data_IF_758049673993
#
_entry.id   IF_758049673993
#
_cell.length_a   1.000
_cell.length_b   1.000
_cell.length_c   1.000
_cell.angle_alpha   90.00
_cell.angle_beta   90.00
_cell.angle_gamma   90.00
#
_symmetry.space_group_name_H-M   'P 1'
#
loop_
_entity.id
_entity.type
_entity.pdbx_description
1 polymer ?
#
# COMPACT_ATOMS: atom_id res chain seq x y z
N UNK A 1 14.02 13.40 -5.62
CA UNK A 1 13.14 12.24 -6.80
C UNK A 1 13.18 10.95 -6.10
N UNK A 2 11.66 10.39 -5.89
CA UNK A 2 12.21 8.90 -5.45
C UNK A 2 12.39 8.06 -6.70
N UNK A 3 13.66 7.13 -6.55
CA UNK A 3 14.19 6.42 -7.56
C UNK A 3 13.03 5.31 -8.42
N UNK A 4 12.89 5.39 -9.48
CA UNK A 4 11.96 4.50 -10.07
C UNK A 4 10.75 4.54 -10.72
N UNK A 5 10.27 5.86 -9.72
CA UNK A 5 8.89 6.63 -10.18
C UNK A 5 8.82 7.78 -10.90
N UNK A 6 8.00 7.88 -11.55
CA UNK A 6 7.37 9.15 -12.24
C UNK A 6 7.08 10.50 -11.47
N UNK A 7 7.74 11.23 -11.64
CA UNK A 7 7.09 12.48 -11.22
C UNK A 7 5.45 12.47 -11.02
N UNK A 8 4.98 13.72 -10.15
CA UNK A 8 3.68 14.02 -10.29
C UNK A 8 3.39 14.32 -11.47
N UNK A 9 3.68 15.56 -12.16
CA UNK A 9 3.34 16.11 -13.47
C UNK A 9 3.16 14.67 -14.98
N UNK A 10 4.56 13.96 -14.88
CA UNK A 10 3.99 12.34 -15.44
C UNK A 10 2.86 11.98 -15.05
N UNK A 11 2.59 11.36 -13.95
CA UNK A 11 1.18 10.77 -13.32
C UNK A 11 0.20 11.15 -14.00
N UNK A 12 0.11 12.67 -13.83
CA UNK A 12 -1.29 13.54 -14.17
C UNK A 12 -1.06 12.95 -15.48
N UNK A 13 0.00 13.44 -16.91
CA UNK A 13 -0.22 12.82 -18.13
C UNK A 13 -0.41 11.37 -18.46
N UNK A 14 0.18 10.41 -17.50
CA UNK A 14 -1.01 9.00 -17.42
C UNK A 14 -2.12 8.79 -17.22
N UNK A 15 -2.53 9.72 -16.17
CA UNK A 15 -4.03 9.69 -16.06
C UNK A 15 -4.76 10.09 -17.27
N UNK A 16 -4.12 11.30 -17.67
CA UNK A 16 -5.48 11.86 -19.03
C UNK A 16 -5.44 10.78 -19.97
N UNK A 17 -3.77 10.35 -20.64
CA UNK A 17 -3.69 8.97 -21.11
C UNK A 17 -4.62 7.85 -21.44
N UNK A 18 -4.51 7.58 -19.85
CA UNK A 18 -5.07 6.01 -19.36
C UNK A 18 -7.49 6.63 -19.82
N UNK A 19 -7.53 7.63 -19.18
CA UNK A 19 -8.65 8.07 -19.02
C UNK A 19 -9.04 8.19 -20.93
N UNK A 20 -8.21 8.71 -21.40
CA UNK A 20 -9.00 8.79 -22.94
C UNK A 20 -8.75 7.21 -23.79
N UNK A 21 -7.64 6.18 -23.18
CA UNK A 21 -7.70 5.25 -24.09
C UNK A 21 -8.33 4.07 -23.38
N UNK A 22 -8.79 4.09 -22.06
CA UNK A 22 -9.56 2.97 -21.05
C UNK A 22 -11.52 3.40 -20.97
N UNK A 23 -11.11 4.87 -21.17
CA UNK A 23 -12.69 5.15 -20.13
C UNK A 23 -13.45 6.52 -20.96
N UNK A 24 -12.83 6.36 -22.53
CA UNK A 24 -13.25 7.40 -23.17
C UNK A 24 -13.04 8.94 -22.73
N UNK A 25 -12.30 9.36 -21.81
CA UNK A 25 -12.61 10.64 -21.33
C UNK A 25 -13.75 10.90 -20.24
N UNK A 26 -14.56 9.49 -20.07
CA UNK A 26 -15.61 9.99 -18.94
C UNK A 26 -15.03 10.28 -18.21
N UNK A 27 -13.89 10.20 -17.12
CA UNK A 27 -13.31 10.25 -16.09
C UNK A 27 -13.24 11.94 -15.33
N UNK A 28 -14.12 12.46 -14.77
CA UNK A 28 -13.76 14.00 -14.24
C UNK A 28 -11.97 14.16 -14.11
N UNK A 29 -11.71 15.71 -13.95
CA UNK A 29 -10.16 15.67 -13.64
C UNK A 29 -10.08 14.87 -12.35
N UNK A 30 -8.94 14.37 -12.06
CA UNK A 30 -8.93 14.24 -10.70
C UNK A 30 -7.21 14.73 -10.19
N UNK A 31 -6.86 14.71 -9.19
CA UNK A 31 -4.99 15.14 -8.66
C UNK A 31 -5.02 13.95 -8.62
N UNK A 32 -3.56 14.04 -8.80
CA UNK A 32 -2.77 12.43 -8.44
C UNK A 32 -1.52 13.07 -7.86
N UNK A 33 -1.04 12.50 -6.21
CA UNK A 33 -0.30 12.52 -5.30
C UNK A 33 0.30 11.14 -5.31
N UNK A 34 1.65 11.61 -4.51
CA UNK A 34 2.50 10.06 -3.66
C UNK A 34 2.04 10.72 -2.30
N UNK A 35 1.50 9.77 -1.19
CA UNK A 35 1.48 9.88 -0.86
C UNK A 35 2.11 8.90 0.81
N UNK A 36 3.61 9.19 1.05
CA UNK A 36 4.40 8.65 1.76
C UNK A 36 4.10 7.74 3.27
N UNK A 37 3.30 8.48 3.95
CA UNK A 37 2.12 7.26 4.86
C UNK A 37 1.34 6.34 4.84
N UNK A 38 1.14 6.04 3.24
CA UNK A 38 0.62 4.88 3.40
C UNK A 38 1.59 3.66 3.27
N UNK A 39 1.27 2.45 4.47
CA UNK A 39 1.60 1.35 4.63
C UNK A 39 0.98 0.11 4.23
N UNK A 40 0.08 -0.12 4.05
CA UNK A 40 -1.26 -1.04 3.94
C UNK A 40 -2.15 -1.01 2.69
N UNK A 41 -1.73 0.30 1.35
CA UNK A 41 -2.23 0.31 0.57
C UNK A 41 -1.63 0.89 -0.64
N UNK A 42 -1.71 0.36 -2.27
CA UNK A 42 -0.79 1.28 -2.98
C UNK A 42 -1.36 2.16 -3.40
N UNK A 43 -2.86 2.15 -3.18
CA UNK A 43 -3.70 3.74 -4.08
C UNK A 43 -4.84 3.48 -2.79
N UNK A 44 -5.38 5.16 -3.36
CA UNK A 44 -6.38 5.38 -2.59
C UNK A 44 -7.18 6.55 -3.73
N UNK A 45 -8.06 6.54 -3.39
CA UNK A 45 -8.81 7.46 -3.84
C UNK A 45 -10.35 8.37 -3.20
N UNK A 46 -10.00 9.61 -3.30
CA UNK A 46 -11.21 10.30 -2.26
C UNK A 46 -11.52 11.55 -3.70
N UNK A 47 -12.96 11.32 -3.62
CA UNK A 47 -14.04 11.59 -4.62
C UNK A 47 -14.03 13.17 -4.27
N UNK A 48 -14.21 13.83 -2.72
CA UNK A 48 -14.07 15.52 -2.43
C UNK A 48 -13.20 15.81 -1.63
N UNK A 49 -12.25 16.64 -1.71
CA UNK A 49 -12.27 16.81 -3.44
C UNK A 49 -11.73 15.22 -4.01
N UNK A 50 -11.71 15.37 -5.74
CA UNK A 50 -11.46 14.66 -6.29
C UNK A 50 -10.03 14.04 -6.35
N UNK A 51 -8.87 13.23 -5.42
CA UNK A 51 -7.40 12.92 -5.43
C UNK A 51 -7.57 11.56 -5.41
N UNK A 52 -6.41 11.09 -6.23
CA UNK A 52 -5.93 9.77 -5.99
C UNK A 52 -4.60 9.92 -5.71
N UNK A 53 -4.26 8.93 -4.66
CA UNK A 53 -3.12 9.28 -4.06
C UNK A 53 -2.11 7.36 -3.98
N UNK A 54 -1.54 7.76 -4.68
CA UNK A 54 -0.29 6.31 -4.91
C UNK A 54 0.72 6.39 -3.65
N UNK A 55 1.29 5.22 -3.38
CA UNK A 55 2.37 5.26 -2.30
C UNK A 55 3.16 5.08 -2.85
N UNK A 56 4.64 5.46 -2.89
CA UNK A 56 5.77 5.80 -2.96
C UNK A 56 6.82 3.96 -2.72
N UNK A 57 6.18 3.62 -1.09
CA UNK A 57 6.92 2.61 -0.53
C UNK A 57 6.18 1.18 -1.24
N UNK A 58 5.26 1.27 -1.75
CA UNK A 58 4.84 -0.44 -2.61
C UNK A 58 4.92 -0.34 -3.66
N UNK A 59 5.27 0.86 -4.68
CA UNK A 59 5.02 1.22 -6.10
C UNK A 59 6.81 1.67 -6.55
N UNK A 60 7.68 1.94 -5.48
CA UNK A 60 8.92 2.79 -5.74
C UNK A 60 9.77 0.86 -6.94
N UNK A 61 10.62 1.21 -8.34
CA UNK A 61 11.21 -0.04 -9.12
C UNK A 61 9.96 -0.52 -9.48
N UNK A 62 8.46 -0.35 -9.55
CA UNK A 62 7.58 -1.17 -9.82
C UNK A 62 6.72 -1.30 -11.10
N UNK A 63 6.98 -0.23 -12.16
CA UNK A 63 6.13 0.56 -13.02
C UNK A 63 4.89 -0.52 -13.72
N UNK A 64 5.06 -2.12 -13.71
CA UNK A 64 3.74 -2.56 -13.50
C UNK A 64 2.72 -2.30 -12.48
N UNK A 65 3.14 -2.27 -11.54
CA UNK A 65 2.12 -2.22 -10.38
C UNK A 65 2.11 -0.57 -10.06
N UNK A 66 2.50 0.56 -10.88
CA UNK A 66 2.05 1.43 -10.23
C UNK A 66 1.22 1.43 -11.74
N UNK A 67 1.46 1.15 -12.83
CA UNK A 67 -0.01 1.39 -13.96
C UNK A 67 -0.82 0.51 -13.41
N UNK A 68 -1.06 -0.45 -12.78
CA UNK A 68 -2.47 -1.84 -12.48
C UNK A 68 -3.01 -0.92 -10.94
N UNK A 69 -1.80 0.09 -10.43
CA UNK A 69 -2.77 0.61 -9.01
C UNK A 69 -3.54 1.62 -9.63
N UNK A 70 -2.87 2.90 -10.48
CA UNK A 70 -3.26 3.90 -11.29
C UNK A 70 -4.68 3.54 -11.78
N UNK A 71 -4.51 2.36 -12.57
CA UNK A 71 -5.90 1.98 -13.54
C UNK A 71 -7.06 1.36 -12.34
N UNK A 72 -6.61 0.75 -11.22
CA UNK A 72 -7.75 0.62 -10.40
C UNK A 72 -8.58 1.22 -9.34
N UNK A 73 -7.60 2.38 -9.16
CA UNK A 73 -7.75 4.15 -8.91
C UNK A 73 -9.09 4.18 -9.94
N UNK A 74 -8.68 4.53 -10.93
CA UNK A 74 -9.16 5.07 -11.85
C UNK A 74 -10.61 4.19 -12.67
N UNK A 75 -10.82 2.60 -12.42
CA UNK A 75 -11.98 2.34 -12.29
C UNK A 75 -12.99 2.55 -11.48
N UNK A 76 -12.79 2.80 -9.75
CA UNK A 76 -13.42 3.25 -9.37
C UNK A 76 -13.76 4.91 -9.17
N UNK A 77 -13.00 5.66 -10.05
CA UNK A 77 -13.68 7.36 -10.19
C UNK A 77 -14.46 7.01 -11.69
N UNK A 78 -14.51 6.17 -12.17
CA UNK A 78 -14.85 6.21 -13.48
C UNK A 78 -16.77 5.65 -13.01
N UNK A 79 -17.09 4.86 -11.99
CA UNK A 79 -17.68 3.86 -12.01
C UNK A 79 -18.85 5.72 -10.87
N UNK A 80 -17.89 6.34 -9.72
CA UNK A 80 -18.53 7.12 -9.33
C UNK A 80 -18.69 8.02 -10.31
N UNK A 81 -18.08 8.63 -11.29
CA UNK A 81 -18.92 9.31 -12.67
C UNK A 81 -19.95 9.26 -13.58
N UNK A 82 -20.09 7.68 -13.34
CA UNK A 82 -21.07 7.18 -14.20
C UNK A 82 -22.68 7.35 -13.16
N UNK A 83 -22.54 7.38 -11.49
CA UNK A 83 -23.49 7.19 -10.92
C UNK A 83 -23.87 5.76 -10.15
N UNK A 84 -22.73 4.99 -10.19
CA UNK A 84 -23.15 3.63 -10.12
C UNK A 84 -21.93 3.53 -8.76
N UNK A 85 -21.86 2.09 -8.18
CA UNK A 85 -21.62 2.02 -7.01
C UNK A 85 -20.23 1.91 -6.85
N UNK A 86 -19.09 2.85 -6.52
CA UNK A 86 -17.61 2.20 -6.40
C UNK A 86 -16.72 1.27 -5.95
N UNK A 87 -17.65 0.58 -5.17
CA UNK A 87 -17.06 -0.71 -4.91
C UNK A 87 -16.68 -1.93 -5.96
N UNK A 88 -15.81 -3.13 -5.52
CA UNK A 88 -15.29 -3.90 -6.48
C UNK A 88 -16.78 -4.48 -6.91
N UNK A 89 -17.92 -3.95 -7.30
CA UNK A 89 -19.19 -4.80 -8.27
C UNK A 89 -18.90 -5.75 -9.03
N UNK A 90 -19.45 -6.23 -9.52
CA UNK A 90 -19.80 -7.68 -10.75
C UNK A 90 -19.17 -6.59 -12.07
N UNK A 91 -19.50 -5.22 -12.08
CA UNK A 91 -19.31 -3.78 -13.41
C UNK A 91 -17.46 -3.76 -12.99
N UNK A 92 -17.42 -3.69 -11.52
CA UNK A 92 -15.77 -2.92 -11.58
C UNK A 92 -14.76 -4.39 -12.07
N UNK A 93 -15.27 -5.50 -11.55
CA UNK A 93 -14.28 -6.90 -12.11
C UNK A 93 -14.91 -6.92 -13.41
N UNK A 94 -15.66 -6.61 -14.29
CA UNK A 94 -15.11 -6.96 -15.45
C UNK A 94 -14.67 -5.87 -16.17
N UNK A 95 -14.86 -4.96 -15.68
CA UNK A 95 -13.96 -3.60 -16.17
C UNK A 95 -12.38 -4.00 -15.89
N UNK A 96 -12.00 -4.61 -15.06
CA UNK A 96 -10.34 -5.05 -14.54
C UNK A 96 -10.15 -6.13 -15.43
N UNK A 97 -10.83 -6.74 -15.72
CA UNK A 97 -10.67 -7.85 -16.62
C UNK A 97 -10.36 -7.50 -18.17
N UNK A 98 -11.47 -6.40 -18.53
CA UNK A 98 -11.08 -5.58 -19.52
C UNK A 98 -10.14 -4.75 -20.31
N UNK A 99 -9.36 -4.43 -18.87
CA UNK A 99 -7.73 -3.86 -18.62
C UNK A 99 -6.88 -4.69 -18.37
N UNK A 100 -7.14 -6.16 -18.37
CA UNK A 100 -5.96 -7.15 -18.17
C UNK A 100 -5.43 -6.53 -16.73
N UNK A 101 -6.29 -6.78 -15.90
CA UNK A 101 -5.59 -6.27 -14.42
C UNK A 101 -5.59 -7.47 -13.76
N UNK A 102 -4.67 -7.59 -12.96
CA UNK A 102 -4.52 -9.15 -12.55
C UNK A 102 -5.09 -9.80 -10.96
N UNK A 103 -5.49 -8.76 -10.48
CA UNK A 103 -6.49 -9.13 -9.13
C UNK A 103 -6.80 -8.24 -8.34
N UNK A 104 -8.06 -7.72 -7.58
CA UNK A 104 -8.72 -6.76 -7.02
C UNK A 104 -7.82 -6.45 -5.91
N UNK A 105 -6.78 -7.73 -5.22
CA UNK A 105 -5.48 -7.48 -4.82
C UNK A 105 -3.98 -7.41 -5.20
N UNK A 106 -3.72 -6.56 -4.90
CA UNK A 106 -2.68 -6.31 -4.81
C UNK A 106 -1.58 -6.94 -3.75
N UNK A 107 -0.86 -8.20 -4.04
CA UNK A 107 0.00 -8.49 -3.76
C UNK A 107 1.24 -8.11 -3.87
N UNK A 108 1.13 -6.66 -3.42
CA UNK A 108 2.73 -5.48 -3.51
C UNK A 108 3.95 -6.10 -2.82
N UNK A 109 3.64 -7.67 -1.67
CA UNK A 109 4.98 -7.39 -1.04
C UNK A 109 5.01 -6.85 0.34
N UNK A 110 5.78 -6.68 0.64
CA UNK A 110 5.77 -5.98 1.75
C UNK A 110 6.68 -4.81 1.89
N UNK A 111 5.61 -3.09 1.77
CA UNK A 111 5.90 -2.12 1.94
C UNK A 111 8.08 -2.01 1.97
N UNK A 112 8.10 -1.38 1.32
CA UNK A 112 10.23 -0.76 1.25
C UNK A 112 9.66 0.25 2.83
N UNK A 113 10.15 0.01 3.60
CA UNK A 113 10.01 0.75 4.91
C UNK A 113 11.20 2.04 4.38
N UNK A 114 10.50 3.65 4.45
CA UNK A 114 11.80 4.69 4.08
C UNK A 114 12.66 5.26 4.57
N UNK A 115 12.69 4.21 6.25
CA UNK A 115 13.60 4.60 7.53
C UNK A 115 13.66 2.75 7.80
N UNK A 116 15.44 3.18 8.64
CA UNK A 116 15.78 1.98 8.73
C UNK A 116 15.74 1.04 9.54
N UNK A 117 14.72 1.70 10.77
CA UNK A 117 14.41 0.62 12.06
C UNK A 117 12.64 1.39 12.60
N UNK A 118 12.16 0.11 12.03
CA UNK A 118 10.73 0.08 12.85
C UNK A 118 10.67 -0.18 14.31
N UNK A 119 10.27 0.80 15.32
CA UNK A 119 10.10 0.70 16.40
C UNK A 119 8.51 -0.70 16.67
N UNK A 120 8.06 -1.48 17.25
CA UNK A 120 7.57 -2.20 17.49
C UNK A 120 7.24 -2.64 18.98
N UNK A 121 5.93 -3.27 19.49
CA UNK A 121 5.30 -3.15 20.97
C UNK A 121 5.05 -4.27 21.11
N UNK A 122 5.58 -5.16 22.14
CA UNK A 122 5.11 -6.66 22.10
C UNK A 122 4.38 -6.20 23.79
N UNK A 123 3.40 -7.09 23.47
CA UNK A 123 2.59 -6.55 25.26
C UNK A 123 2.54 -8.17 25.46
N UNK A 124 2.62 -8.51 26.32
CA UNK A 124 2.68 -10.01 27.31
C UNK A 124 2.36 -10.01 28.52
N UNK A 125 1.50 -11.00 28.66
CA UNK A 125 0.37 -11.26 29.74
C UNK A 125 1.06 -12.04 30.35
N UNK A 126 1.98 -11.99 31.35
CA UNK A 126 2.42 -13.08 32.58
C UNK A 126 1.54 -13.96 32.83
N UNK A 127 0.43 -13.91 33.13
CA UNK A 127 -0.40 -14.88 33.51
C UNK A 127 -0.89 -15.93 32.63
N UNK A 128 -1.27 -15.69 31.63
CA UNK A 128 -1.75 -16.32 30.40
C UNK A 128 -1.02 -16.92 29.05
N UNK A 129 0.20 -16.03 29.17
CA UNK A 129 1.22 -15.94 27.98
C UNK A 129 0.86 -15.76 26.28
N UNK A 130 -0.37 -14.84 27.05
CA UNK A 130 -0.87 -14.70 25.37
C UNK A 130 0.03 -13.08 24.99
N UNK A 131 0.73 -12.99 23.59
CA UNK A 131 1.42 -12.10 23.13
C UNK A 131 0.50 -11.52 22.33
N UNK A 132 0.86 -9.97 21.94
CA UNK A 132 -0.15 -9.08 21.06
C UNK A 132 1.22 -8.19 20.36
N UNK A 133 1.58 -7.83 19.06
CA UNK A 133 2.25 -6.98 18.83
C UNK A 133 1.45 -6.12 18.09
N UNK A 134 1.87 -4.76 18.57
CA UNK A 134 1.80 -3.41 18.26
C UNK A 134 2.42 -2.44 17.44
N UNK A 135 1.83 -1.30 16.41
CA UNK A 135 3.07 -0.97 15.54
C UNK A 135 2.91 0.45 16.67
N UNK A 136 2.29 0.93 17.33
CA UNK A 136 2.20 2.12 18.25
C UNK A 136 1.89 2.04 19.27
N UNK A 137 2.91 2.87 19.99
CA UNK A 137 2.84 2.96 21.57
C UNK A 137 1.74 1.95 22.44
N UNK A 138 1.44 1.62 23.00
CA UNK A 138 0.11 1.33 23.51
C UNK A 138 0.41 1.69 24.67
N UNK A 139 -1.17 3.00 25.49
CA UNK A 139 -1.46 3.02 26.55
C UNK A 139 -0.80 2.30 27.50
N UNK A 140 -0.29 2.93 29.03
CA UNK A 140 0.33 2.14 29.64
C UNK A 140 -0.94 1.59 31.18
N UNK A 141 -2.01 1.14 30.45
CA UNK A 141 -3.03 0.57 31.72
C UNK A 141 -3.64 -0.15 31.01
N UNK A 142 -3.19 -1.11 30.12
CA UNK A 142 -3.37 -2.05 29.61
C UNK A 142 -3.94 -3.42 30.28
N UNK A 143 -5.13 -4.31 30.13
CA UNK A 143 -5.34 -5.53 30.19
C UNK A 143 -5.71 -6.49 29.89
N UNK A 144 -5.33 -7.87 29.87
CA UNK A 144 -5.25 -9.26 29.43
C UNK A 144 -6.86 -9.37 29.11
N UNK A 145 -7.30 -9.56 27.59
CA UNK A 145 -8.34 -9.51 27.32
C UNK A 145 -9.45 -10.96 28.03
N UNK A 146 -8.19 -11.85 27.80
CA UNK A 146 -8.35 -13.47 28.26
C UNK A 146 -8.51 -13.47 29.71
N UNK A 147 -7.77 -13.23 30.77
CA UNK A 147 -7.82 -12.66 32.48
C UNK A 147 -7.87 -11.59 33.08
N UNK A 148 -8.07 -10.19 32.14
CA UNK A 148 -7.75 -9.29 33.14
C UNK A 148 -6.97 -8.47 34.12
N UNK A 149 -5.81 -9.49 33.74
CA UNK A 149 -4.22 -9.09 34.58
C UNK A 149 -3.84 -7.67 33.77
N UNK A 150 -3.26 -6.85 34.14
CA UNK A 150 -2.07 -6.18 33.43
C UNK A 150 -1.22 -6.63 32.38
N UNK A 151 -0.65 -5.94 31.42
CA UNK A 151 -0.06 -6.73 30.19
C UNK A 151 1.27 -5.52 30.55
N UNK A 152 2.60 -6.33 30.57
CA UNK A 152 3.72 -5.88 30.38
C UNK A 152 4.21 -5.52 28.75
N UNK A 153 4.70 -4.28 28.71
CA UNK A 153 5.00 -3.74 27.28
C UNK A 153 6.24 -3.90 27.02
N UNK A 154 7.04 -4.38 26.11
CA UNK A 154 8.32 -4.43 25.52
C UNK A 154 8.25 -3.71 24.35
N UNK A 155 9.05 -2.82 24.31
CA UNK A 155 9.86 -1.58 23.20
C UNK A 155 10.75 -2.74 22.20
N UNK A 156 10.42 -3.59 20.93
CA UNK A 156 11.43 -4.08 20.27
C UNK A 156 11.22 -3.45 19.06
N UNK A 157 12.75 -2.94 18.48
CA UNK A 157 13.53 -2.40 17.36
C UNK A 157 13.66 -3.85 16.29
N UNK A 158 12.62 -3.64 15.36
CA UNK A 158 12.95 -4.22 14.00
C UNK A 158 13.89 -4.73 12.91
N UNK A 159 14.85 -5.01 13.33
CA UNK A 159 16.23 -4.62 12.10
C UNK A 159 15.55 -5.10 11.21
N UNK A 160 15.94 -4.73 9.43
CA UNK A 160 15.45 -4.87 8.42
C UNK A 160 16.15 -6.55 7.90
N UNK A 161 15.78 -6.92 7.33
CA UNK A 161 15.93 -8.26 6.11
C UNK A 161 17.09 -8.06 5.33
N UNK A 162 17.35 -6.44 4.93
CA UNK A 162 18.15 -6.83 3.67
C UNK A 162 20.23 -6.95 3.93
N UNK A 163 20.17 -7.50 5.10
CA UNK A 163 21.52 -7.60 5.26
C UNK A 163 21.53 -9.61 4.69
N UNK A 164 20.50 -10.35 4.81
CA UNK A 164 20.62 -11.82 4.39
C UNK A 164 20.59 -11.61 3.10
N UNK A 165 20.10 -10.58 2.16
CA UNK A 165 20.58 -10.49 0.69
C UNK A 165 21.44 -10.12 0.25
N UNK A 166 22.41 -9.10 0.84
CA UNK A 166 23.90 -8.91 0.71
C UNK A 166 24.78 -10.25 0.81
N UNK A 167 24.19 -11.23 1.61
CA UNK A 167 25.50 -12.22 2.01
C UNK A 167 25.01 -13.19 1.09
N UNK A 168 24.31 -13.94 0.52
CA UNK A 168 23.82 -15.05 -0.15
C UNK A 168 24.15 -14.65 -1.70
N UNK A 169 24.95 -13.53 -2.08
CA UNK A 169 25.27 -13.26 -3.45
C UNK A 169 26.48 -13.27 -3.79
N UNK A 170 27.81 -14.04 -2.12
CA UNK A 170 29.00 -13.40 -2.43
C UNK A 170 29.98 -15.13 -2.49
N UNK A 171 28.92 -15.97 -3.08
CA UNK A 171 29.51 -17.35 -3.30
C UNK A 171 29.70 -17.34 -4.73
N UNK A 172 30.94 -17.39 -4.49
CA UNK A 172 31.40 -17.32 -6.20
C UNK A 172 31.96 -18.81 -6.18
N UNK A 173 31.33 -19.45 -7.20
CA UNK A 173 31.71 -20.99 -7.09
C UNK A 173 33.72 -20.78 -7.59
N UNK A 174 34.42 -21.34 -6.78
CA UNK A 174 36.25 -22.05 -7.56
C UNK A 174 36.01 -22.61 -8.69
N UNK A 175 36.54 -22.56 -9.35
CA UNK A 175 36.46 -23.15 -10.90
C UNK A 175 37.65 -24.38 -10.36
#
# INVERSE_FOLDING_TARGET
>A
MLPGLPDVAELQLLFAQYNWMHFRGEIPTYRIAYNARFSNCAGRITYKPPLIELSPKHLAGKAGELRETLLHEMIHAWLHALGKSPGHTATFKKKMQELGLRSIYHDLGRAIPLSESTKRYILRCEKCTMELLRKRKPPANLVCARCRKPLAVFEVVEMRPVELSRAASRTRPLA
#
